data_IF_673225226991
#
_entry.id   IF_673225226991
#
_cell.length_a   1.000
_cell.length_b   1.000
_cell.length_c   1.000
_cell.angle_alpha   90.00
_cell.angle_beta   90.00
_cell.angle_gamma   90.00
#
_symmetry.space_group_name_H-M   'P 1'
#
loop_
_entity.id
_entity.type
_entity.pdbx_description
1 polymer ?
#
# COMPACT_ATOMS: atom_id res chain seq x y z
N UNK A 1 -7.37 20.92 6.24
CA UNK A 1 -7.17 19.50 6.38
C UNK A 1 -5.53 18.74 6.02
N UNK A 2 -4.73 19.57 5.88
CA UNK A 2 -3.22 19.26 5.61
C UNK A 2 -2.88 18.88 7.22
N UNK A 3 -2.86 19.75 8.04
CA UNK A 3 -2.55 19.12 9.35
C UNK A 3 -3.34 18.49 10.10
N UNK A 4 -4.53 17.58 9.50
CA UNK A 4 -5.65 16.60 9.84
C UNK A 4 -4.53 15.37 8.99
N UNK A 5 -4.35 15.08 8.14
CA UNK A 5 -3.58 14.64 7.13
C UNK A 5 -2.48 14.17 7.87
N UNK A 6 -1.22 15.18 8.37
CA UNK A 6 -0.38 14.90 9.40
C UNK A 6 -0.27 14.04 10.67
N UNK A 7 -1.66 14.45 10.93
CA UNK A 7 -1.98 13.71 12.31
C UNK A 7 -1.96 12.14 12.27
N UNK A 8 -2.97 12.30 10.92
CA UNK A 8 -3.27 10.72 10.71
C UNK A 8 -2.16 9.78 10.32
N UNK A 9 -0.95 10.03 9.42
CA UNK A 9 0.34 9.34 8.94
C UNK A 9 0.87 9.16 10.36
N UNK A 10 1.23 10.42 10.81
CA UNK A 10 2.10 9.85 11.85
C UNK A 10 1.65 9.03 13.02
N UNK A 11 0.23 8.95 13.23
CA UNK A 11 -0.61 8.12 14.21
C UNK A 11 -0.17 6.50 13.39
N UNK A 12 -0.67 6.24 12.54
CA UNK A 12 -0.49 5.38 11.78
C UNK A 12 1.02 4.57 11.68
N UNK A 13 1.88 5.44 11.50
CA UNK A 13 3.27 5.22 11.41
C UNK A 13 4.32 4.56 12.57
N UNK A 14 3.24 5.20 14.15
CA UNK A 14 3.55 5.20 15.29
C UNK A 14 3.43 3.73 15.49
N UNK A 15 2.51 3.00 15.34
CA UNK A 15 1.88 2.07 15.28
C UNK A 15 2.63 0.82 14.51
N UNK A 16 2.76 1.35 12.62
CA UNK A 16 3.16 0.30 11.88
C UNK A 16 4.34 -0.55 12.17
N UNK A 17 4.92 -0.59 13.25
CA UNK A 17 5.79 -1.88 13.54
C UNK A 17 5.19 -2.60 14.24
N UNK A 18 4.30 -2.14 14.93
CA UNK A 18 3.42 -3.23 15.59
C UNK A 18 2.76 -4.41 14.66
N UNK A 19 2.44 -3.40 13.48
CA UNK A 19 0.95 -4.00 12.70
C UNK A 19 1.65 -4.97 12.08
N UNK A 20 2.74 -4.39 11.13
CA UNK A 20 3.75 -5.45 10.46
C UNK A 20 4.26 -6.76 11.01
N UNK A 21 4.86 -6.69 12.01
CA UNK A 21 5.34 -7.73 12.98
C UNK A 21 3.94 -8.78 13.30
N UNK A 22 2.99 -8.13 13.21
CA UNK A 22 1.66 -9.45 13.36
C UNK A 22 1.41 -9.92 12.15
N UNK A 23 0.83 -9.02 11.45
CA UNK A 23 0.53 -9.56 9.76
C UNK A 23 2.05 -10.41 9.19
N UNK A 24 3.03 -10.42 9.20
CA UNK A 24 4.22 -10.88 9.18
C UNK A 24 4.00 -12.82 9.65
N UNK A 25 3.33 -12.75 10.60
CA UNK A 25 3.10 -14.06 11.58
C UNK A 25 1.92 -14.80 10.98
N UNK A 26 0.95 -13.94 11.15
CA UNK A 26 -0.64 -14.56 10.39
C UNK A 26 -1.01 -14.49 8.90
N UNK A 27 0.11 -13.89 7.97
CA UNK A 27 -0.43 -13.99 6.74
C UNK A 27 1.23 -14.23 5.70
N UNK A 28 0.77 -14.88 5.06
CA UNK A 28 2.53 -15.31 3.64
C UNK A 28 2.28 -14.25 2.42
N UNK A 29 0.73 -13.65 2.57
CA UNK A 29 0.17 -12.99 1.18
C UNK A 29 0.41 -11.36 1.57
N UNK A 30 1.05 -10.75 0.08
CA UNK A 30 0.58 -8.91 0.22
C UNK A 30 -0.95 -9.06 0.13
N UNK A 31 -1.37 -7.95 0.74
CA UNK A 31 -3.30 -7.29 0.03
C UNK A 31 -3.91 -8.11 0.28
N UNK A 32 -3.79 -8.82 1.73
CA UNK A 32 -5.17 -9.65 2.25
C UNK A 32 -5.22 -9.32 3.57
N UNK A 33 -4.90 -8.11 4.01
CA UNK A 33 -5.74 -7.29 5.11
C UNK A 33 -5.45 -6.01 4.86
N UNK A 34 -7.02 -4.96 5.26
CA UNK A 34 -7.00 -4.15 5.12
C UNK A 34 -7.63 -3.15 6.72
N UNK A 35 -7.78 -2.19 7.08
CA UNK A 35 -8.68 -1.45 7.93
C UNK A 35 -8.91 -0.04 7.63
N UNK A 36 -10.50 -0.30 8.21
CA UNK A 36 -10.93 0.98 8.18
C UNK A 36 -11.23 1.96 9.49
N UNK A 37 -10.46 2.96 10.15
CA UNK A 37 -10.39 3.62 10.98
C UNK A 37 -11.14 5.02 10.89
N UNK A 38 -12.06 5.28 11.87
CA UNK A 38 -12.38 6.51 12.30
C UNK A 38 -11.24 7.50 13.45
N UNK A 39 -10.90 8.41 13.00
CA UNK A 39 -10.09 9.45 13.98
C UNK A 39 -10.79 10.41 13.99
N UNK A 40 -11.52 10.49 15.58
CA UNK A 40 -11.56 12.09 16.51
C UNK A 40 -10.99 12.94 16.66
N UNK A 41 -11.36 14.17 15.72
CA UNK A 41 -10.32 14.94 15.79
C UNK A 41 -10.72 16.20 16.14
N UNK A 42 -10.64 16.87 17.43
CA UNK A 42 -10.61 18.35 17.86
C UNK A 42 -10.15 19.71 17.03
N UNK A 43 -10.96 20.35 16.42
CA UNK A 43 -10.25 21.62 16.23
C UNK A 43 -10.33 22.68 17.21
N UNK A 44 -8.97 22.88 17.48
CA UNK A 44 -9.33 24.32 18.78
C UNK A 44 -9.35 25.97 17.72
N UNK A 45 -9.30 26.91 18.54
CA UNK A 45 -9.78 28.15 17.65
C UNK A 45 -8.36 28.96 17.05
N UNK A 46 -7.26 28.30 16.71
CA UNK A 46 -6.28 28.28 15.84
C UNK A 46 -6.10 27.27 14.88
N UNK A 47 -7.25 26.38 14.72
CA UNK A 47 -7.51 25.61 13.78
C UNK A 47 -6.26 24.14 13.45
N UNK A 48 -5.81 23.79 14.91
CA UNK A 48 -4.89 22.89 15.22
C UNK A 48 -5.45 22.15 15.17
N UNK A 49 -5.49 20.85 14.81
CA UNK A 49 -5.69 19.61 14.90
C UNK A 49 -5.30 18.57 16.42
N UNK A 50 -6.19 18.40 17.35
CA UNK A 50 -5.84 17.21 18.57
C UNK A 50 -6.13 16.28 18.14
N UNK A 51 -5.33 14.95 18.14
CA UNK A 51 -6.00 13.50 18.21
C UNK A 51 -6.64 13.41 18.94
N UNK A 52 -8.08 12.92 19.52
CA UNK A 52 -9.02 12.73 20.66
C UNK A 52 -8.63 10.96 20.61
N UNK A 53 -9.32 10.15 19.53
CA UNK A 53 -9.42 8.64 19.32
C UNK A 53 -9.07 8.51 17.79
N UNK A 54 -8.66 7.00 18.20
CA UNK A 54 -8.85 6.00 17.27
C UNK A 54 -9.54 5.11 17.09
N UNK A 55 -10.78 5.29 16.25
CA UNK A 55 -11.81 3.56 16.26
C UNK A 55 -11.48 2.84 15.23
N UNK A 56 -11.13 1.61 15.78
CA UNK A 56 -10.44 0.42 14.82
C UNK A 56 -12.10 -0.24 14.68
N UNK A 57 -13.10 -0.60 13.48
CA UNK A 57 -14.00 -0.30 13.00
C UNK A 57 -15.69 0.78 13.20
N UNK A 58 -14.76 1.25 13.20
CA UNK A 58 -15.88 2.46 13.15
C UNK A 58 -17.28 1.93 12.96
N UNK A 59 -18.36 2.96 13.65
CA UNK A 59 -19.80 2.58 13.29
C UNK A 59 -20.33 2.80 12.24
N UNK A 60 -20.97 2.02 11.18
CA UNK A 60 -21.61 1.98 9.97
C UNK A 60 -22.85 1.09 9.99
N UNK A 61 -23.66 1.33 11.87
CA UNK A 61 -25.05 1.83 11.72
C UNK A 61 -25.41 3.24 11.18
N UNK A 62 -26.46 3.78 10.48
CA UNK A 62 -27.02 4.85 10.36
C UNK A 62 -28.44 5.18 10.87
N UNK A 63 -28.51 6.07 11.27
CA UNK A 63 -29.52 6.95 11.69
C UNK A 63 -30.52 7.49 10.67
N UNK A 64 -29.99 8.30 9.63
CA UNK A 64 -30.47 8.98 8.52
C UNK A 64 -30.47 8.73 7.15
N UNK A 65 -31.41 8.81 6.29
CA UNK A 65 -31.21 8.91 5.26
C UNK A 65 -29.64 9.18 4.03
N UNK A 66 -29.15 10.13 5.03
CA UNK A 66 -28.00 11.26 4.53
C UNK A 66 -26.39 10.05 5.26
N UNK A 67 -26.67 9.65 6.36
CA UNK A 67 -25.81 8.86 6.58
C UNK A 67 -26.26 7.49 6.40
N UNK A 68 -26.93 7.14 5.67
CA UNK A 68 -26.79 5.79 4.90
C UNK A 68 -26.80 5.90 3.46
N UNK A 69 -26.59 6.81 3.08
CA UNK A 69 -25.99 7.35 1.85
C UNK A 69 -24.42 7.31 1.82
N UNK A 70 -24.16 8.22 2.43
CA UNK A 70 -22.46 8.56 2.74
C UNK A 70 -21.84 7.10 2.90
N UNK A 71 -22.33 6.61 4.38
CA UNK A 71 -21.38 4.87 4.65
C UNK A 71 -21.98 3.77 3.81
N UNK A 72 -23.20 4.05 2.75
CA UNK A 72 -23.10 3.06 1.69
C UNK A 72 -21.81 3.51 0.77
N UNK A 73 -22.16 4.53 0.18
CA UNK A 73 -20.72 4.70 -0.71
C UNK A 73 -19.77 4.68 0.24
N UNK A 74 -18.93 4.89 0.89
CA UNK A 74 -17.89 4.84 1.97
C UNK A 74 -17.44 3.15 1.60
N UNK A 75 -18.68 2.26 1.59
CA UNK A 75 -18.39 0.75 1.61
C UNK A 75 -18.36 0.30 0.52
N UNK A 76 -18.98 0.66 -0.60
CA UNK A 76 -18.49 0.24 -1.85
C UNK A 76 -17.36 0.74 -2.54
N UNK A 77 -16.83 2.33 -2.13
CA UNK A 77 -15.22 2.40 -2.58
C UNK A 77 -14.14 1.93 -1.67
N UNK A 78 -14.50 1.12 -0.02
CA UNK A 78 -13.69 0.65 -0.06
C UNK A 78 -13.53 -0.79 -0.30
N UNK A 79 -14.30 -1.68 -0.87
CA UNK A 79 -14.47 -2.83 -1.31
C UNK A 79 -13.82 -2.66 -3.03
N UNK A 80 -13.83 -2.08 -3.33
CA UNK A 80 -13.76 -1.27 -4.77
C UNK A 80 -12.27 -0.87 -4.87
N UNK A 81 -11.45 -0.51 -3.50
CA UNK A 81 -10.04 -0.18 -3.69
C UNK A 81 -10.10 -1.42 -2.94
N UNK A 82 -9.93 -2.09 -2.21
CA UNK A 82 -9.03 -3.21 -1.47
C UNK A 82 -8.84 -4.02 -2.63
N UNK A 83 -9.82 -4.31 -4.16
CA UNK A 83 -9.44 -4.99 -4.74
C UNK A 83 -10.42 -6.59 -4.55
N UNK A 84 -11.35 -6.65 -4.63
CA UNK A 84 -11.50 -8.10 -3.95
C UNK A 84 -11.57 -8.73 -5.36
N UNK A 85 -10.52 -10.34 -6.18
CA UNK A 85 -10.95 -10.77 -6.85
C UNK A 85 -11.63 -12.37 -6.81
N UNK A 86 -12.18 -12.37 -7.53
CA UNK A 86 -13.04 -13.43 -7.37
C UNK A 86 -11.76 -14.83 -7.42
N UNK A 87 -11.62 -15.82 -6.15
CA UNK A 87 -10.73 -16.58 -6.07
C UNK A 87 -11.52 -18.11 -5.96
N UNK A 88 -10.74 -19.03 -6.78
CA UNK A 88 -11.21 -20.64 -7.16
C UNK A 88 -10.92 -21.02 -5.87
N UNK A 89 -11.19 -21.25 -4.64
CA UNK A 89 -10.87 -22.23 -3.62
C UNK A 89 -10.49 -23.92 -4.23
N UNK A 90 -10.87 -24.28 -5.02
CA UNK A 90 -10.54 -25.63 -5.39
C UNK A 90 -9.28 -25.89 -6.33
N UNK A 91 -9.15 -24.98 -7.09
CA UNK A 91 -7.92 -24.47 -8.17
C UNK A 91 -6.30 -24.44 -6.92
N UNK A 92 -7.02 -23.39 -6.13
CA UNK A 92 -5.54 -23.24 -4.81
C UNK A 92 -5.60 -24.27 -4.21
N UNK A 93 -6.41 -25.19 -3.59
CA UNK A 93 -6.67 -26.45 -2.75
C UNK A 93 -5.71 -27.47 -3.37
N UNK A 94 -5.61 -27.60 -4.75
CA UNK A 94 -5.19 -28.36 -5.77
C UNK A 94 -3.39 -28.03 -5.78
N UNK A 95 -2.95 -26.45 -6.23
CA UNK A 95 -1.87 -25.79 -6.39
C UNK A 95 -1.42 -26.28 -5.04
N UNK A 96 -2.24 -26.15 -3.93
CA UNK A 96 -1.30 -26.12 -2.34
C UNK A 96 -0.98 -27.88 -2.33
N UNK A 97 -1.69 -28.97 -2.70
CA UNK A 97 -1.63 -30.06 -2.68
C UNK A 97 -0.28 -30.26 -3.06
N UNK A 98 -0.24 -30.31 -4.54
CA UNK A 98 0.96 -30.40 -5.63
C UNK A 98 2.63 -30.19 -5.01
N UNK A 99 2.33 -28.66 -4.95
CA UNK A 99 3.26 -28.10 -3.90
C UNK A 99 3.47 -28.58 -2.87
N UNK A 100 2.67 -29.52 -2.13
CA UNK A 100 2.89 -30.32 -0.98
C UNK A 100 4.06 -31.42 -1.42
N UNK A 101 3.02 -31.87 -2.63
CA UNK A 101 3.62 -33.78 -2.54
C UNK A 101 4.76 -33.60 -3.88
N UNK A 102 4.99 -32.09 -4.10
CA UNK A 102 6.69 -31.81 -4.75
C UNK A 102 7.75 -31.58 -3.54
N UNK A 103 7.30 -30.75 -2.50
CA UNK A 103 8.37 -30.81 -1.49
C UNK A 103 8.39 -32.28 -0.92
N UNK A 104 7.20 -33.18 -0.29
CA UNK A 104 7.99 -34.45 0.41
C UNK A 104 8.44 -35.33 -0.75
N UNK A 105 8.50 -34.98 -1.94
CA UNK A 105 9.33 -35.74 -2.88
C UNK A 105 10.50 -35.31 -3.44
N UNK A 106 10.90 -34.56 -2.43
CA UNK A 106 12.32 -33.16 -2.98
C UNK A 106 12.39 -33.27 -4.34
N UNK A 107 11.25 -32.91 -4.88
CA UNK A 107 11.40 -32.04 -6.40
C UNK A 107 11.54 -30.69 -6.15
N UNK A 108 11.29 -30.28 -5.16
CA UNK A 108 11.63 -28.80 -4.70
C UNK A 108 13.09 -27.96 -4.51
N UNK A 109 14.05 -28.99 -4.97
CA UNK A 109 15.38 -28.48 -5.01
C UNK A 109 15.83 -28.26 -6.38
N UNK A 110 15.19 -28.32 -7.50
CA UNK A 110 15.14 -27.38 -8.21
C UNK A 110 15.39 -26.03 -8.02
N UNK A 111 16.32 -25.72 -7.61
CA UNK A 111 16.87 -23.99 -7.52
C UNK A 111 15.48 -22.92 -7.90
N UNK A 112 15.72 -22.22 -6.51
CA UNK A 112 15.39 -20.61 -7.20
C UNK A 112 16.40 -20.27 -7.41
N UNK A 113 16.66 -20.43 -9.09
CA UNK A 113 17.09 -19.67 -9.56
C UNK A 113 16.16 -18.15 -8.93
N UNK A 114 17.37 -16.97 -8.65
CA UNK A 114 16.13 -16.18 -8.91
C UNK A 114 16.71 -15.32 -10.10
N UNK A 115 15.14 -16.54 -10.96
CA UNK A 115 15.04 -15.43 -12.06
C UNK A 115 15.02 -13.99 -12.00
N UNK A 116 15.59 -13.21 -12.91
CA UNK A 116 15.69 -11.81 -12.77
C UNK A 116 14.67 -11.30 -12.99
N UNK A 117 13.60 -10.80 -12.57
CA UNK A 117 12.75 -10.31 -13.63
C UNK A 117 12.63 -9.55 -14.94
N UNK A 118 13.85 -8.33 -14.16
CA UNK A 118 14.03 -7.56 -15.54
C UNK A 118 14.29 -7.95 -16.82
N UNK A 119 14.88 -9.47 -17.08
CA UNK A 119 15.23 -10.01 -17.98
C UNK A 119 14.49 -10.77 -18.97
N UNK A 120 13.05 -11.20 -18.18
CA UNK A 120 11.65 -11.55 -18.82
C UNK A 120 10.99 -10.17 -19.25
N UNK A 121 11.22 -9.61 -18.39
CA UNK A 121 10.51 -7.95 -19.01
C UNK A 121 11.44 -7.40 -20.43
N UNK A 122 9.99 -7.32 -21.45
CA UNK A 122 10.77 -6.62 -22.62
C UNK A 122 11.25 -5.39 -22.36
N UNK A 123 12.57 -5.18 -22.90
CA UNK A 123 13.03 -3.66 -22.46
C UNK A 123 12.37 -2.72 -23.51
N UNK A 124 11.65 -2.89 -24.29
CA UNK A 124 10.50 -1.92 -25.16
C UNK A 124 9.48 -1.41 -24.09
N UNK A 125 8.92 -2.31 -23.24
CA UNK A 125 7.51 -2.17 -22.72
C UNK A 125 7.95 -0.92 -21.36
N UNK A 126 6.91 0.05 -21.35
CA UNK A 126 6.70 1.03 -19.93
C UNK A 126 7.07 0.11 -18.48
N UNK A 127 6.76 -1.58 -18.50
CA UNK A 127 7.33 -1.89 -16.86
C UNK A 127 8.65 -2.07 -16.80
N UNK A 128 9.28 -2.71 -17.98
CA UNK A 128 10.57 -2.92 -18.24
C UNK A 128 11.86 -1.84 -18.20
N UNK A 129 11.18 -0.93 -18.96
CA UNK A 129 12.24 0.42 -18.51
C UNK A 129 12.01 1.41 -17.00
N UNK A 130 10.66 0.74 -16.24
CA UNK A 130 10.86 0.99 -15.02
C UNK A 130 11.74 0.60 -14.39
N UNK A 131 11.37 -0.74 -14.64
CA UNK A 131 12.37 -1.96 -13.31
C UNK A 131 13.78 -1.96 -13.76
N UNK A 132 13.93 -1.34 -14.74
CA UNK A 132 15.83 -1.84 -14.92
C UNK A 132 16.07 -0.09 -14.15
N UNK A 133 15.38 1.17 -14.50
CA UNK A 133 15.78 2.61 -14.03
C UNK A 133 15.27 2.14 -12.43
N UNK A 134 14.85 1.72 -11.76
CA UNK A 134 14.33 1.36 -10.45
C UNK A 134 15.85 0.47 -9.52
N UNK A 135 16.36 -0.17 -10.25
CA UNK A 135 17.22 -0.85 -10.22
C UNK A 135 18.36 -1.41 -10.68
N UNK A 136 18.56 -0.08 -11.57
CA UNK A 136 19.91 0.51 -12.03
C UNK A 136 20.63 -0.01 -11.26
N UNK A 137 21.60 -0.52 -11.47
CA UNK A 137 23.01 -1.30 -11.24
C UNK A 137 23.08 -2.57 -10.02
N UNK A 138 21.79 -2.78 -9.98
CA UNK A 138 21.38 -3.63 -9.11
C UNK A 138 20.15 -4.78 -9.49
N UNK A 139 19.97 -4.82 -11.16
CA UNK A 139 18.94 -5.75 -11.48
C UNK A 139 19.04 -6.81 -11.17
N UNK A 140 19.76 -7.49 -10.67
CA UNK A 140 20.00 -9.17 -9.98
C UNK A 140 19.24 -9.18 -8.91
N UNK A 141 18.39 -7.90 -8.32
CA UNK A 141 17.88 -7.88 -6.94
C UNK A 141 16.34 -7.74 -7.05
N UNK A 142 16.16 -7.25 -8.70
CA UNK A 142 14.63 -7.24 -8.69
C UNK A 142 13.73 -8.60 -8.32
N UNK A 143 13.01 -8.49 -7.88
CA UNK A 143 12.05 -10.24 -7.76
C UNK A 143 10.65 -9.50 -8.05
N UNK A 144 9.79 -11.02 -8.70
CA UNK A 144 8.74 -10.43 -8.72
C UNK A 144 7.61 -9.80 -7.81
N UNK A 145 7.85 -10.26 -6.72
CA UNK A 145 7.16 -9.30 -5.49
C UNK A 145 7.38 -7.89 -5.58
N UNK A 146 8.84 -7.42 -6.12
CA UNK A 146 8.56 -5.78 -6.13
C UNK A 146 7.71 -5.35 -7.59
N UNK A 147 8.30 -6.20 -8.69
CA UNK A 147 7.24 -5.75 -9.42
C UNK A 147 5.73 -6.04 -9.29
N UNK A 148 5.37 -6.78 -8.31
CA UNK A 148 3.88 -6.61 -8.19
C UNK A 148 3.21 -5.96 -7.03
N UNK A 149 4.25 -5.70 -6.36
CA UNK A 149 4.15 -3.84 -5.10
C UNK A 149 4.25 -2.92 -6.30
N UNK A 150 4.49 -2.84 -7.63
CA UNK A 150 4.44 -1.44 -8.37
C UNK A 150 3.18 -1.20 -9.00
N UNK A 151 2.92 -2.88 -9.60
CA UNK A 151 1.37 -2.64 -9.79
C UNK A 151 0.31 -2.65 -9.04
N UNK A 152 0.59 -3.18 -8.04
CA UNK A 152 -0.45 -2.76 -7.15
C UNK A 152 -1.09 -1.78 -6.82
N UNK A 153 0.50 -0.86 -6.42
CA UNK A 153 0.24 0.57 -6.37
C UNK A 153 -0.34 1.35 -7.57
N UNK A 154 -0.10 1.34 -8.67
CA UNK A 154 -0.86 1.54 -9.83
C UNK A 154 -1.94 1.47 -10.18
N UNK A 155 -2.52 0.15 -9.87
CA UNK A 155 -4.04 -0.42 -9.95
C UNK A 155 -4.77 0.35 -8.75
N UNK A 156 -4.51 0.92 -7.48
CA UNK A 156 -4.90 1.32 -6.24
C UNK A 156 -5.62 2.74 -7.27
N UNK A 157 -4.84 3.54 -7.67
CA UNK A 157 -4.63 4.84 -8.32
C UNK A 157 -6.03 4.90 -9.07
N UNK A 158 -6.45 3.78 -9.81
CA UNK A 158 -7.49 3.51 -10.76
C UNK A 158 -8.72 3.44 -9.57
N UNK A 159 -8.68 2.83 -8.87
CA UNK A 159 -9.99 2.27 -7.93
C UNK A 159 -10.24 3.16 -6.43
N UNK A 160 -9.69 4.62 -6.24
CA UNK A 160 -10.09 5.22 -5.36
C UNK A 160 -11.52 5.50 -4.91
N UNK A 161 -12.16 5.82 -5.73
CA UNK A 161 -13.65 6.60 -5.74
C UNK A 161 -13.72 7.60 -5.02
N UNK A 162 -14.63 7.76 -4.17
CA UNK A 162 -14.49 9.04 -3.47
C UNK A 162 -12.88 8.96 -2.34
N UNK A 163 -12.18 8.08 -2.22
CA UNK A 163 -11.21 8.27 -1.26
C UNK A 163 -10.39 9.06 -2.06
N UNK A 164 -9.10 9.69 -0.97
CA UNK A 164 -7.60 10.65 -1.29
C UNK A 164 -6.75 9.65 -0.20
N UNK A 165 -5.96 9.54 -1.82
CA UNK A 165 -4.42 9.30 -1.13
C UNK A 165 -3.64 9.79 -0.73
N UNK A 166 -2.91 9.93 0.95
CA UNK A 166 -2.83 10.74 1.58
C UNK A 166 -0.92 10.26 2.08
N UNK A 167 -1.10 8.97 1.38
CA UNK A 167 0.54 8.30 1.82
C UNK A 167 0.43 6.89 0.57
N UNK A 168 1.26 6.29 0.66
CA UNK A 168 2.92 7.69 0.12
C UNK A 168 2.34 7.89 -0.89
N UNK A 169 3.29 9.51 -1.36
CA UNK A 169 2.97 10.53 -2.38
C UNK A 169 4.06 11.01 -2.54
N UNK A 170 4.52 11.20 -4.01
CA UNK A 170 5.15 11.99 -4.52
C UNK A 170 5.98 13.31 -4.08
N UNK A 171 5.35 13.84 -3.21
CA UNK A 171 5.25 15.40 -2.01
C UNK A 171 5.57 14.99 -1.11
N UNK A 172 5.31 14.11 -0.29
CA UNK A 172 5.52 13.91 1.11
C UNK A 172 6.09 12.62 1.75
N UNK A 173 6.42 11.43 1.11
CA UNK A 173 7.04 10.32 1.24
C UNK A 173 8.18 10.54 1.50
N UNK A 174 8.98 11.27 0.80
CA UNK A 174 10.88 11.82 1.69
C UNK A 174 10.71 12.31 2.95
N UNK A 175 9.32 12.90 3.26
CA UNK A 175 9.50 13.48 4.63
C UNK A 175 9.27 12.84 5.86
N UNK A 176 8.10 11.77 5.28
CA UNK A 176 7.42 11.06 6.42
C UNK A 176 8.84 9.40 6.50
N UNK A 177 9.24 9.35 5.53
CA UNK A 177 10.52 8.39 5.94
C UNK A 177 11.03 8.45 6.64
N UNK A 178 11.90 9.44 7.23
CA UNK A 178 12.54 9.37 8.53
C UNK A 178 11.66 9.17 9.92
N UNK A 179 10.25 8.93 9.84
CA UNK A 179 9.30 8.58 10.92
C UNK A 179 8.95 6.95 10.99
N UNK A 180 9.70 6.46 9.99
CA UNK A 180 9.75 5.22 10.33
C UNK A 180 10.28 4.29 11.01
N UNK A 181 10.46 3.72 12.38
CA UNK A 181 11.14 3.14 13.09
C UNK A 181 12.24 2.04 12.82
N UNK A 182 11.61 1.22 11.19
CA UNK A 182 12.46 0.05 10.37
C UNK A 182 12.60 0.47 8.94
N UNK A 183 13.26 0.89 7.87
CA UNK A 183 13.28 0.74 7.09
C UNK A 183 13.00 -0.13 6.43
N UNK A 184 11.52 -0.46 5.28
CA UNK A 184 11.46 -1.49 4.72
C UNK A 184 11.82 -1.58 3.45
N UNK A 185 12.09 -2.58 2.82
CA UNK A 185 12.56 -2.73 1.23
C UNK A 185 11.16 -2.30 0.19
N UNK A 186 9.78 -2.40 0.75
CA UNK A 186 8.61 -2.17 0.07
C UNK A 186 8.67 -0.47 0.05
N UNK A 187 8.78 -0.32 1.46
CA UNK A 187 8.83 1.77 1.23
C UNK A 187 10.16 2.49 0.38
N UNK A 188 11.60 1.71 0.77
CA UNK A 188 12.50 1.90 -0.08
C UNK A 188 11.93 1.87 -1.72
N UNK A 189 11.59 0.96 -2.01
CA UNK A 189 10.77 0.74 -3.15
C UNK A 189 9.90 1.31 -3.82
N UNK A 190 8.61 1.81 -3.17
CA UNK A 190 7.83 3.30 -3.56
C UNK A 190 8.53 4.30 -3.08
N UNK A 191 9.62 4.85 -2.25
CA UNK A 191 10.17 5.86 -2.84
C UNK A 191 11.03 5.96 -3.90
N UNK A 192 11.84 4.89 -4.45
CA UNK A 192 12.58 5.26 -5.61
C UNK A 192 11.55 5.08 -6.91
N UNK A 193 10.38 4.63 -6.54
CA UNK A 193 9.46 4.84 -7.83
C UNK A 193 8.72 5.91 -7.82
N UNK A 194 8.27 6.41 -6.53
CA UNK A 194 7.68 7.91 -6.80
C UNK A 194 8.62 8.95 -7.22
N UNK A 195 10.11 8.80 -6.97
CA UNK A 195 11.11 10.17 -7.38
C UNK A 195 11.14 9.95 -9.00
N UNK A 196 11.10 8.45 -9.69
CA UNK A 196 11.00 8.05 -11.13
C UNK A 196 10.05 8.70 -11.78
N UNK A 197 8.61 8.91 -11.13
CA UNK A 197 7.63 9.23 -11.79
C UNK A 197 7.91 10.52 -11.87
N UNK A 198 7.96 11.99 -12.45
CA UNK A 198 7.55 12.40 -12.31
C UNK A 198 6.05 13.63 -12.17
N UNK A 199 5.77 14.49 -11.48
CA UNK A 199 4.15 14.68 -11.32
C UNK A 199 3.88 14.98 -12.79
N UNK A 200 4.72 15.63 -13.95
CA UNK A 200 4.08 15.69 -15.50
C UNK A 200 3.40 14.56 -16.17
N UNK A 201 3.82 13.25 -15.38
CA UNK A 201 3.52 11.76 -16.07
C UNK A 201 2.25 11.09 -15.34
N UNK A 202 1.35 11.85 -14.51
CA UNK A 202 0.65 11.55 -13.44
C UNK A 202 0.31 12.26 -12.68
N UNK A 203 -0.69 13.12 -12.98
CA UNK A 203 -1.10 13.95 -12.32
C UNK A 203 -1.90 13.83 -10.93
N UNK A 204 -2.69 12.37 -11.03
CA UNK A 204 -2.94 11.88 -9.72
C UNK A 204 -2.45 11.35 -8.90
N UNK A 205 -0.85 11.47 -9.01
CA UNK A 205 0.14 11.06 -7.50
C UNK A 205 -0.12 12.66 -7.16
N UNK A 206 -0.22 13.74 -7.42
CA UNK A 206 -0.32 15.25 -6.65
C UNK A 206 -0.60 14.51 -5.42
N UNK A 207 -0.28 14.42 -4.12
CA UNK A 207 -0.72 14.60 -2.64
C UNK A 207 -0.40 15.87 -2.03
N UNK A 208 -1.04 15.33 -0.97
CA UNK A 208 -0.43 16.97 0.25
C UNK A 208 0.77 16.48 0.05
N UNK A 209 1.11 18.01 0.64
CA UNK A 209 2.64 18.41 0.91
C UNK A 209 2.89 18.85 2.53
N UNK A 210 3.32 18.07 2.88
CA UNK A 210 3.69 18.87 4.70
C UNK A 210 4.29 20.11 4.31
N UNK A 211 3.31 20.74 5.24
CA UNK A 211 3.70 22.22 5.45
C UNK A 211 4.72 22.37 6.89
N UNK A 212 5.92 22.56 5.99
CA UNK A 212 7.54 22.32 7.39
C UNK A 212 6.98 21.91 8.83
N UNK A 213 8.13 22.21 9.80
CA UNK A 213 8.06 21.35 10.82
C UNK A 213 6.66 21.69 11.51
N UNK A 214 6.05 20.67 12.63
CA UNK A 214 5.07 21.47 13.43
C UNK A 214 5.77 22.24 14.56
N UNK A 215 5.32 23.63 14.60
CA UNK A 215 6.46 23.27 15.92
C UNK A 215 5.45 23.37 17.15
#
# INVERSE_FOLDING_TARGET
MHRIKDVIIKTLQSVEPHIVSTMSRCTKHRNVCFELYGFDILLDQKLKPWLLEVNISPSLSSSSPLDKKIKTMLICDTLNLVGCYPYDRKQYERETEQNLKKRLLGLDRQQSKEENIINDLPPETYLGKLMRQLFKGEESLATEDDLQLILDFEEEQFRLGNFEKIFPCINNVQYYSQFFECQRNANTLLMRYLSIISPKHNPHHICFVPTGPAI
#
